data_IF_178998064009
#
_entry.id   IF_178998064009
#
_cell.length_a   1.000
_cell.length_b   1.000
_cell.length_c   1.000
_cell.angle_alpha   90.00
_cell.angle_beta   90.00
_cell.angle_gamma   90.00
#
_symmetry.space_group_name_H-M   'P 1'
#
loop_
_entity.id
_entity.type
_entity.pdbx_description
1 polymer ?
#
# COMPACT_ATOMS: atom_id res chain seq x y z
N UNK A 1 -35.06 49.32 61.54
CA UNK A 1 -35.39 48.67 60.95
C UNK A 1 -34.84 48.03 59.34
N UNK A 2 -33.68 47.69 59.24
CA UNK A 2 -33.68 45.95 59.12
C UNK A 2 -34.17 45.79 57.54
N UNK A 3 -33.29 46.15 57.02
CA UNK A 3 -33.18 44.80 56.14
C UNK A 3 -32.27 45.25 54.98
N UNK A 4 -30.81 44.21 54.57
CA UNK A 4 -30.29 43.80 53.85
C UNK A 4 -30.78 43.42 52.60
N UNK A 5 -30.25 43.48 50.95
CA UNK A 5 -30.08 42.55 50.29
C UNK A 5 -28.37 43.37 49.47
N UNK A 6 -27.91 42.24 49.75
CA UNK A 6 -26.60 42.15 48.54
C UNK A 6 -27.06 41.35 47.05
N UNK A 7 -25.85 41.99 46.22
CA UNK A 7 -24.58 41.37 45.55
C UNK A 7 -24.84 42.00 44.08
N UNK A 8 -23.97 42.48 43.26
CA UNK A 8 -22.65 41.65 43.38
C UNK A 8 -21.69 42.52 42.57
N UNK A 9 -20.43 42.44 42.92
CA UNK A 9 -19.34 43.49 41.90
C UNK A 9 -18.65 42.64 41.02
N UNK A 10 -19.02 42.67 39.82
CA UNK A 10 -18.87 41.64 38.47
C UNK A 10 -17.25 42.38 37.85
N UNK A 11 -16.04 41.98 38.87
CA UNK A 11 -14.73 42.20 38.10
C UNK A 11 -14.56 41.85 36.53
N UNK A 12 -14.34 42.13 36.08
CA UNK A 12 -14.29 41.87 34.31
C UNK A 12 -12.45 41.57 34.50
N UNK A 13 -12.44 40.47 34.53
CA UNK A 13 -10.28 40.36 34.03
C UNK A 13 -10.28 40.58 32.48
N UNK A 14 -10.11 41.60 32.28
CA UNK A 14 -9.38 41.45 30.63
C UNK A 14 -8.47 40.19 30.26
N UNK A 15 -8.40 39.26 30.12
CA UNK A 15 -7.44 38.18 29.45
C UNK A 15 -6.96 38.66 27.94
N UNK A 16 -6.30 39.22 27.76
CA UNK A 16 -5.21 39.45 26.74
C UNK A 16 -5.14 37.77 26.05
N UNK A 17 -5.63 37.65 25.53
CA UNK A 17 -5.04 35.95 24.69
C UNK A 17 -3.86 36.69 23.89
N UNK A 18 -2.56 36.43 24.06
CA UNK A 18 -1.41 36.83 23.22
C UNK A 18 -1.62 35.75 22.39
N UNK A 19 -2.23 35.59 21.10
CA UNK A 19 -2.24 34.58 20.20
C UNK A 19 0.00 34.63 19.27
N UNK A 20 0.55 34.01 20.08
CA UNK A 20 1.93 33.65 20.14
C UNK A 20 1.75 32.91 18.47
N UNK A 21 1.56 33.29 17.06
CA UNK A 21 2.11 32.92 16.27
C UNK A 21 2.91 32.27 16.04
N UNK A 22 2.90 31.15 16.27
CA UNK A 22 4.50 30.33 15.72
C UNK A 22 4.71 30.03 14.46
N UNK A 23 5.46 31.35 14.05
CA UNK A 23 5.89 31.35 12.47
C UNK A 23 6.42 29.54 12.48
N UNK A 24 5.68 29.31 10.95
CA UNK A 24 5.92 27.77 10.97
C UNK A 24 7.48 28.94 10.02
N UNK A 25 8.57 27.77 11.53
CA UNK A 25 9.83 27.67 10.68
C UNK A 25 9.74 26.68 9.17
N UNK A 26 10.07 27.30 8.09
CA UNK A 26 9.53 26.66 6.56
C UNK A 26 10.79 25.39 7.01
N UNK A 27 10.32 24.04 7.12
CA UNK A 27 11.22 22.91 7.00
C UNK A 27 12.61 22.98 6.20
N UNK A 28 13.61 23.14 6.57
CA UNK A 28 14.39 22.92 5.52
C UNK A 28 14.64 21.59 4.58
N UNK A 29 14.63 21.84 3.25
CA UNK A 29 14.51 20.50 2.48
C UNK A 29 15.36 19.46 2.76
N UNK A 30 16.73 19.67 3.29
CA UNK A 30 17.36 19.06 3.63
C UNK A 30 17.82 18.28 5.14
N UNK A 31 16.75 18.67 5.59
CA UNK A 31 16.15 18.17 7.14
C UNK A 31 15.21 16.83 6.75
N UNK A 32 14.77 16.50 5.98
CA UNK A 32 13.92 15.08 5.02
C UNK A 32 15.06 14.32 4.65
N UNK A 33 15.11 12.90 4.84
CA UNK A 33 16.00 11.98 5.10
C UNK A 33 15.38 11.89 3.20
N UNK A 34 16.25 10.71 1.87
CA UNK A 34 15.84 10.79 1.00
C UNK A 34 15.95 8.95 0.36
N UNK A 35 14.54 9.07 0.18
CA UNK A 35 14.89 7.58 0.04
C UNK A 35 14.61 7.20 -1.85
N UNK A 36 15.07 6.36 -2.40
CA UNK A 36 14.92 6.01 -3.95
C UNK A 36 14.12 4.33 -3.53
N UNK A 37 13.43 4.33 -4.18
CA UNK A 37 12.36 3.39 -4.47
C UNK A 37 13.17 2.63 -6.26
N UNK A 38 13.85 1.33 -5.90
CA UNK A 38 14.11 0.34 -6.77
C UNK A 38 13.24 -0.41 -7.59
N UNK A 39 13.66 -1.11 -8.21
CA UNK A 39 12.96 -2.03 -9.01
C UNK A 39 12.26 -3.49 -8.23
N UNK A 40 11.83 -3.93 -7.91
CA UNK A 40 11.06 -5.09 -7.29
C UNK A 40 11.14 -6.42 -7.44
N UNK A 41 11.51 -6.91 -6.70
CA UNK A 41 11.58 -8.66 -7.36
C UNK A 41 10.28 -9.33 -7.63
N UNK A 42 9.95 -9.85 -8.40
CA UNK A 42 8.54 -10.78 -8.87
C UNK A 42 8.83 -12.05 -8.48
N UNK A 43 8.78 -12.69 -7.25
CA UNK A 43 9.44 -13.61 -6.79
C UNK A 43 8.21 -14.77 -7.35
N UNK A 44 7.70 -16.05 -7.57
CA UNK A 44 7.00 -16.83 -8.39
C UNK A 44 7.35 -17.21 -7.05
N UNK A 45 6.16 -16.99 -6.23
CA UNK A 45 5.36 -17.58 -5.04
C UNK A 45 4.53 -18.94 -5.12
N UNK A 46 3.89 -19.37 -6.25
CA UNK A 46 2.89 -20.06 -6.67
C UNK A 46 2.77 -20.66 -7.98
N UNK A 47 1.34 -21.35 -8.12
CA UNK A 47 1.07 -21.76 -9.89
C UNK A 47 1.03 -21.09 -10.54
N UNK A 48 1.31 -19.32 -10.21
CA UNK A 48 0.76 -18.71 -11.67
C UNK A 48 2.18 -17.94 -10.96
N UNK A 49 2.66 -17.64 -12.31
CA UNK A 49 3.98 -16.89 -12.57
C UNK A 49 2.94 -15.45 -12.77
N UNK A 50 3.64 -14.29 -12.07
CA UNK A 50 3.65 -13.07 -12.25
C UNK A 50 4.10 -12.53 -13.54
N UNK A 51 3.16 -11.48 -14.18
CA UNK A 51 3.62 -11.02 -15.58
C UNK A 51 4.58 -10.41 -15.47
N UNK A 52 5.57 -10.28 -16.76
CA UNK A 52 6.42 -9.50 -16.68
C UNK A 52 6.44 -8.06 -16.46
N UNK A 53 7.34 -7.83 -16.12
CA UNK A 53 7.02 -6.27 -15.46
C UNK A 53 6.67 -5.33 -14.52
N UNK A 54 5.87 -6.91 -13.79
CA UNK A 54 5.01 -6.45 -12.58
C UNK A 54 5.80 -5.74 -11.49
N UNK A 55 7.31 -6.33 -11.23
CA UNK A 55 8.04 -5.74 -9.77
C UNK A 55 8.05 -4.21 -10.48
N UNK A 56 8.48 -3.37 -12.00
CA UNK A 56 8.23 -2.49 -12.02
C UNK A 56 7.48 -1.59 -12.12
N UNK A 57 5.87 -1.84 -12.51
CA UNK A 57 5.16 -1.35 -12.50
C UNK A 57 4.60 -1.45 -10.61
N UNK A 58 4.97 -1.75 -10.22
CA UNK A 58 4.59 -1.74 -8.65
C UNK A 58 5.37 -0.75 -7.93
N UNK A 59 6.74 -0.52 -8.49
CA UNK A 59 7.52 0.71 -7.74
C UNK A 59 7.25 1.51 -8.58
N UNK A 60 6.55 1.62 -9.85
CA UNK A 60 6.16 3.12 -10.20
C UNK A 60 5.11 3.96 -9.59
N UNK A 61 4.00 3.01 -9.26
CA UNK A 61 2.52 2.87 -8.83
C UNK A 61 2.91 3.23 -6.62
N UNK A 62 4.19 2.95 -6.58
CA UNK A 62 4.45 3.18 -5.38
C UNK A 62 5.05 4.63 -5.18
N UNK A 63 5.87 4.74 -5.87
CA UNK A 63 6.28 6.28 -6.23
C UNK A 63 5.20 7.39 -6.37
N UNK A 64 4.37 7.14 -7.24
CA UNK A 64 3.21 7.78 -7.87
C UNK A 64 2.33 7.96 -6.43
N UNK A 65 2.24 6.96 -5.94
CA UNK A 65 1.37 7.10 -4.35
C UNK A 65 2.12 8.29 -2.96
N UNK A 66 3.03 8.10 -3.50
CA UNK A 66 3.96 8.08 -2.52
C UNK A 66 4.72 9.98 -2.46
N UNK A 67 4.31 9.98 -3.87
CA UNK A 67 4.95 11.65 -4.50
C UNK A 67 3.77 12.32 -3.69
N UNK A 68 4.18 13.79 -2.83
CA UNK A 68 3.15 14.64 -2.32
C UNK A 68 2.85 14.48 -1.03
N UNK A 69 2.71 12.76 -0.56
CA UNK A 69 2.28 12.41 0.74
C UNK A 69 3.02 11.91 1.48
N UNK A 70 4.24 11.51 1.12
CA UNK A 70 5.32 11.03 2.18
C UNK A 70 6.42 12.49 2.60
N UNK A 71 6.80 12.33 3.92
CA UNK A 71 7.56 13.15 4.72
C UNK A 71 8.72 12.94 4.20
N UNK A 72 9.07 12.40 2.96
CA UNK A 72 10.63 11.77 2.94
C UNK A 72 10.92 12.65 1.41
N UNK A 73 12.13 12.81 0.94
CA UNK A 73 12.66 13.46 -0.65
C UNK A 73 12.23 11.90 -1.38
N UNK A 74 12.04 11.94 -2.37
CA UNK A 74 11.29 10.34 -3.06
C UNK A 74 12.24 10.56 -4.63
N UNK A 75 12.90 9.65 -4.43
CA UNK A 75 13.84 9.39 -6.15
C UNK A 75 13.10 8.23 -6.32
N UNK A 76 13.13 8.40 -8.22
CA UNK A 76 13.07 6.99 -8.71
C UNK A 76 14.45 5.78 -8.65
N UNK A 77 14.82 5.31 -7.75
CA UNK A 77 15.90 4.45 -7.75
C UNK A 77 16.00 3.47 -8.92
N UNK A 78 15.50 3.48 -9.83
CA UNK A 78 15.51 1.69 -11.11
C UNK A 78 16.58 2.02 -11.88
N UNK A 79 17.37 3.33 -12.09
CA UNK A 79 18.49 3.91 -12.63
C UNK A 79 19.80 3.26 -11.83
N UNK A 80 19.47 3.23 -10.72
CA UNK A 80 20.97 2.86 -9.46
C UNK A 80 21.10 1.37 -9.91
N UNK A 81 19.87 0.50 -10.74
CA UNK A 81 20.31 -1.07 -10.54
C UNK A 81 21.04 -1.27 -12.10
N UNK A 82 21.13 -0.10 -13.08
CA UNK A 82 21.38 -0.47 -14.38
C UNK A 82 22.60 -1.00 -14.44
N UNK A 83 23.95 -0.41 -13.85
CA UNK A 83 25.50 -1.55 -13.91
C UNK A 83 25.17 -2.74 -12.97
N UNK A 84 24.43 -3.06 -12.39
CA UNK A 84 24.24 -4.34 -11.55
C UNK A 84 24.13 -5.66 -12.83
N UNK A 85 25.64 -6.33 -12.72
CA UNK A 85 25.80 -7.51 -13.42
C UNK A 85 24.65 -8.65 -13.17
N UNK A 86 24.26 -8.58 -11.65
CA UNK A 86 23.49 -9.57 -11.67
C UNK A 86 22.22 -9.24 -11.28
N UNK A 87 21.31 -8.27 -11.68
CA UNK A 87 20.20 -8.05 -12.14
C UNK A 87 19.30 -8.53 -10.97
N UNK A 88 20.45 -8.45 -9.93
CA UNK A 88 19.61 -9.41 -8.32
C UNK A 88 18.49 -7.97 -7.83
N UNK A 89 17.40 -8.41 -7.79
CA UNK A 89 15.99 -7.25 -7.39
C UNK A 89 15.91 -7.31 -5.88
N UNK A 90 16.10 -8.50 -5.58
CA UNK A 90 15.99 -8.81 -3.97
C UNK A 90 16.67 -8.31 -3.23
N UNK A 91 17.59 -7.81 -3.05
CA UNK A 91 18.72 -7.26 -2.12
C UNK A 91 19.26 -6.24 -2.59
N UNK A 92 19.96 -5.54 -1.64
CA UNK A 92 21.01 -4.56 -1.59
C UNK A 92 22.58 -5.32 -2.01
N UNK A 93 22.51 -4.82 -2.91
CA UNK A 93 23.77 -5.38 -3.54
C UNK A 93 24.85 -4.18 -3.61
N UNK A 94 26.05 -4.38 -3.55
CA UNK A 94 27.79 -3.42 -3.77
C UNK A 94 27.62 -2.53 -4.62
N UNK A 95 27.00 -2.47 -5.63
CA UNK A 95 26.96 -1.88 -6.86
C UNK A 95 26.19 -1.14 -6.39
N UNK A 96 24.37 -1.30 -5.97
CA UNK A 96 23.33 -0.64 -5.92
C UNK A 96 23.92 0.01 -4.73
N UNK A 97 24.12 -0.05 -3.74
CA UNK A 97 24.66 0.80 -2.50
C UNK A 97 25.68 1.97 -2.96
N UNK A 98 26.62 1.78 -3.93
CA UNK A 98 27.80 2.36 -4.27
C UNK A 98 26.93 3.44 -5.08
N UNK A 99 25.73 2.87 -6.08
CA UNK A 99 25.28 4.24 -6.70
C UNK A 99 24.20 4.70 -6.02
N UNK A 100 23.85 4.10 -4.81
CA UNK A 100 22.67 5.17 -4.09
C UNK A 100 23.87 6.41 -3.36
N UNK A 101 24.86 5.70 -3.08
CA UNK A 101 25.66 7.01 -2.44
C UNK A 101 25.84 7.75 -3.14
N UNK A 102 26.16 7.72 -3.66
CA UNK A 102 27.06 8.58 -5.82
C UNK A 102 25.90 9.52 -5.40
N UNK A 103 24.74 9.02 -5.72
CA UNK A 103 23.22 9.94 -5.91
C UNK A 103 23.11 10.52 -4.64
N UNK A 104 23.66 10.65 -3.53
CA UNK A 104 23.05 11.24 -2.22
C UNK A 104 22.04 10.79 -1.68
N UNK A 105 21.45 8.95 -2.35
CA UNK A 105 20.30 9.04 -1.04
C UNK A 105 20.87 7.93 -0.04
N UNK A 106 20.19 8.27 1.26
CA UNK A 106 20.01 8.26 2.71
C UNK A 106 19.83 6.49 2.61
N UNK A 107 18.46 5.93 2.01
CA UNK A 107 17.65 5.07 2.13
C UNK A 107 17.37 4.75 0.86
N UNK A 108 17.37 3.19 0.88
CA UNK A 108 16.84 2.50 -0.24
C UNK A 108 15.43 1.79 0.02
N UNK A 109 14.85 1.80 -0.96
CA UNK A 109 13.39 0.62 -0.79
C UNK A 109 13.43 -0.59 -1.71
N UNK A 110 14.02 -1.50 -0.70
CA UNK A 110 13.68 -2.59 -1.19
C UNK A 110 12.36 -3.03 -1.60
N UNK A 111 11.92 -3.88 -2.68
CA UNK A 111 10.36 -4.60 -2.47
C UNK A 111 10.92 -5.85 -3.19
N UNK A 112 9.94 -7.06 -2.58
CA UNK A 112 9.28 -7.89 -3.20
C UNK A 112 7.95 -8.09 -3.30
N UNK A 113 7.15 -8.88 -4.73
CA UNK A 113 5.74 -9.42 -4.54
C UNK A 113 6.13 -11.00 -3.86
N UNK A 114 5.55 -10.98 -2.73
CA UNK A 114 5.38 -12.48 -1.80
C UNK A 114 4.56 -13.22 -2.13
N UNK A 115 3.52 -12.57 -3.07
CA UNK A 115 2.43 -13.36 -3.10
C UNK A 115 1.69 -12.79 -4.21
N UNK A 116 1.45 -14.12 -5.34
CA UNK A 116 0.76 -13.92 -6.50
C UNK A 116 0.13 -15.12 -7.02
N UNK A 117 -1.55 -14.84 -6.19
CA UNK A 117 -2.57 -15.87 -6.53
C UNK A 117 -3.75 -15.79 -6.89
N UNK A 118 -4.13 -16.72 -7.30
CA UNK A 118 -5.86 -17.11 -7.71
C UNK A 118 -6.50 -17.91 -6.59
N UNK A 119 -7.08 -17.38 -5.96
CA UNK A 119 -7.61 -17.94 -5.02
C UNK A 119 -9.78 -18.45 -5.10
N UNK A 120 -10.15 -19.22 -4.72
CA UNK A 120 -11.43 -19.53 -5.17
C UNK A 120 -12.05 -19.75 -4.19
N UNK A 121 -12.70 -18.82 -3.63
CA UNK A 121 -13.72 -19.18 -2.26
C UNK A 121 -15.10 -19.58 -2.57
N UNK A 122 -15.38 -20.88 -1.98
CA UNK A 122 -16.53 -21.31 -1.83
C UNK A 122 -17.47 -21.11 -0.71
N UNK A 123 -18.84 -20.20 -0.90
CA UNK A 123 -19.91 -19.90 0.05
C UNK A 123 -20.73 -20.43 -0.24
N UNK A 124 -20.91 -21.73 0.74
CA UNK A 124 -22.47 -22.48 0.64
C UNK A 124 -23.48 -21.94 1.23
N UNK A 125 -24.33 -20.95 0.97
CA UNK A 125 -25.65 -20.68 1.92
C UNK A 125 -26.28 -21.99 2.09
N UNK A 126 -26.55 -22.60 3.43
CA UNK A 126 -27.12 -23.93 3.77
C UNK A 126 -26.90 -23.99 5.48
N UNK A 127 -25.38 -23.62 5.70
CA UNK A 127 -25.93 -23.94 7.19
C UNK A 127 -26.86 -23.77 8.04
N UNK A 128 -27.42 -25.15 8.23
CA UNK A 128 -28.70 -24.74 9.02
C UNK A 128 -29.74 -26.06 8.88
N UNK A 129 -29.31 -27.03 9.08
CA UNK A 129 -30.22 -28.36 9.28
C UNK A 129 -31.41 -28.96 8.45
N UNK A 130 -31.62 -27.96 7.43
CA UNK A 130 -32.58 -28.63 6.42
C UNK A 130 -32.18 -29.04 4.77
N UNK A 131 -32.16 -29.86 3.93
CA UNK A 131 -31.94 -30.58 3.20
C UNK A 131 -33.32 -30.28 2.22
N UNK A 132 -34.01 -29.16 2.11
CA UNK A 132 -35.21 -29.27 1.08
C UNK A 132 -34.58 -29.79 -0.64
N UNK A 133 -35.72 -30.64 -0.77
CA UNK A 133 -35.47 -31.36 -2.17
C UNK A 133 -35.61 -30.45 -3.71
N UNK A 134 -36.21 -29.17 -3.25
CA UNK A 134 -36.98 -28.22 -4.04
C UNK A 134 -35.98 -27.21 -4.28
N UNK A 135 -35.08 -26.63 -3.62
CA UNK A 135 -34.87 -25.31 -3.67
C UNK A 135 -32.96 -25.26 -4.02
N UNK A 136 -32.86 -25.09 -5.04
CA UNK A 136 -31.50 -25.67 -5.85
C UNK A 136 -30.24 -24.86 -5.34
N UNK A 137 -29.30 -25.47 -4.46
CA UNK A 137 -28.18 -25.19 -3.67
C UNK A 137 -27.75 -24.18 -4.48
N UNK A 138 -27.72 -22.88 -3.93
CA UNK A 138 -26.99 -21.76 -4.28
C UNK A 138 -25.67 -21.73 -4.37
N UNK A 139 -25.21 -21.77 -4.76
CA UNK A 139 -23.08 -22.47 -4.62
C UNK A 139 -22.63 -21.31 -5.07
N UNK A 140 -22.20 -20.29 -4.13
CA UNK A 140 -21.57 -19.20 -4.41
C UNK A 140 -20.09 -19.46 -4.88
N UNK A 141 -19.71 -19.30 -5.92
CA UNK A 141 -18.02 -19.53 -6.49
C UNK A 141 -17.65 -17.83 -6.51
N UNK A 142 -16.37 -17.25 -6.08
CA UNK A 142 -15.78 -16.36 -5.83
C UNK A 142 -14.70 -16.65 -5.99
N UNK A 143 -13.89 -15.70 -7.52
CA UNK A 143 -12.68 -16.20 -8.07
C UNK A 143 -12.19 -14.38 -7.08
N UNK A 144 -10.74 -14.63 -6.79
CA UNK A 144 -9.89 -13.56 -5.63
C UNK A 144 -9.16 -13.47 -6.50
N UNK A 145 -7.95 -12.29 -7.20
CA UNK A 145 -6.51 -12.15 -7.46
C UNK A 145 -5.83 -11.49 -6.17
N UNK A 146 -4.73 -12.32 -5.46
CA UNK A 146 -4.03 -12.24 -3.96
C UNK A 146 -2.64 -11.53 -4.85
N UNK A 147 -2.48 -10.42 -4.77
CA UNK A 147 -1.39 -9.91 -4.15
C UNK A 147 -1.00 -8.86 -2.95
N UNK A 148 0.39 -9.66 -3.01
CA UNK A 148 0.95 -9.09 -1.74
C UNK A 148 2.84 -8.50 -1.57
N UNK A 149 3.03 -7.60 -0.99
CA UNK A 149 4.21 -7.05 -1.06
C UNK A 149 4.65 -7.23 0.12
N UNK A 150 6.50 -7.03 -0.01
CA UNK A 150 6.83 -7.04 1.02
C UNK A 150 7.69 -5.59 0.60
N UNK A 151 8.07 -4.97 1.33
CA UNK A 151 9.27 -3.44 1.51
C UNK A 151 10.13 -3.68 2.39
N UNK A 152 11.58 -3.37 2.80
CA UNK A 152 12.29 -3.48 3.23
C UNK A 152 13.28 -1.45 3.02
N UNK A 153 13.22 -0.92 3.98
CA UNK A 153 13.75 0.46 3.94
C UNK A 153 15.21 0.02 4.35
N UNK A 154 16.22 0.24 3.54
CA UNK A 154 17.87 0.13 4.43
C UNK A 154 18.44 1.24 3.94
N UNK A 155 19.33 1.52 5.19
CA UNK A 155 20.06 2.66 5.17
C UNK A 155 21.31 2.52 4.39
N UNK A 156 21.98 3.20 3.55
CA UNK A 156 22.83 3.11 2.77
C UNK A 156 24.04 3.13 3.07
N UNK A 157 24.58 3.77 4.29
CA UNK A 157 25.88 3.50 4.81
C UNK A 157 25.97 2.49 5.44
N UNK A 158 25.30 2.27 6.44
CA UNK A 158 25.63 1.20 7.34
C UNK A 158 24.75 -0.24 6.35
N UNK A 159 24.20 -0.53 5.74
CA UNK A 159 23.52 -1.35 5.20
C UNK A 159 22.48 -2.54 5.95
N UNK A 160 22.10 -1.71 7.33
CA UNK A 160 21.11 -1.89 7.78
C UNK A 160 19.33 -1.92 7.44
N UNK A 161 18.70 -2.36 7.80
CA UNK A 161 17.17 -2.34 7.82
C UNK A 161 16.25 -1.74 9.08
N UNK A 162 15.66 -0.47 8.35
CA UNK A 162 15.39 0.08 9.76
C UNK A 162 14.06 0.44 9.50
N UNK A 163 13.34 0.17 8.66
CA UNK A 163 11.90 -0.30 8.65
C UNK A 163 11.71 -1.53 7.51
N UNK A 164 10.48 -2.26 7.94
CA UNK A 164 9.53 -2.85 6.87
C UNK A 164 8.17 -3.02 7.21
N UNK A 165 7.54 -2.95 6.04
CA UNK A 165 6.09 -2.81 5.78
C UNK A 165 5.39 -4.18 4.86
N UNK A 166 4.41 -4.25 4.67
CA UNK A 166 3.82 -5.11 3.64
C UNK A 166 2.18 -4.79 3.31
N UNK A 167 2.06 -5.19 2.64
CA UNK A 167 0.71 -4.74 1.88
C UNK A 167 0.44 -5.64 0.92
N UNK A 168 -0.85 -5.70 1.37
CA UNK A 168 -1.87 -6.83 0.93
C UNK A 168 -2.98 -6.47 -0.23
N UNK A 169 -3.07 -6.88 -1.43
CA UNK A 169 -4.72 -6.21 -2.16
C UNK A 169 -5.51 -8.00 -2.67
N UNK A 170 -6.37 -7.56 -2.79
CA UNK A 170 -7.37 -8.60 -3.33
C UNK A 170 -8.10 -7.72 -4.38
N UNK A 171 -8.40 -8.71 -5.35
CA UNK A 171 -9.22 -8.32 -6.67
C UNK A 171 -10.52 -9.30 -6.87
N UNK A 172 -11.67 -8.70 -7.11
CA UNK A 172 -12.77 -9.70 -6.78
C UNK A 172 -14.04 -9.54 -7.74
N UNK A 173 -13.98 -10.90 -8.07
CA UNK A 173 -15.49 -11.29 -9.20
C UNK A 173 -16.92 -11.92 -8.39
N UNK A 174 -17.33 -10.96 -8.37
CA UNK A 174 -18.34 -12.16 -7.85
C UNK A 174 -19.48 -12.40 -9.14
N UNK A 175 -19.54 -13.83 -9.60
CA UNK A 175 -20.23 -14.45 -10.57
C UNK A 175 -21.65 -14.74 -9.89
N UNK A 176 -22.59 -13.96 -10.35
CA UNK A 176 -24.16 -14.42 -9.88
C UNK A 176 -24.61 -15.42 -10.96
N UNK A 177 -24.66 -16.62 -10.55
CA UNK A 177 -24.56 -18.01 -10.85
C UNK A 177 -26.15 -17.53 -11.40
N UNK A 178 -26.34 -17.94 -12.76
CA UNK A 178 -27.79 -18.26 -13.67
C UNK A 178 -28.73 -18.95 -12.61
N UNK A 179 -28.70 -18.75 -10.95
CA UNK A 179 -29.95 -19.67 -10.62
C UNK A 179 -31.12 -18.38 -9.97
N UNK A 180 -30.54 -17.36 -10.00
CA UNK A 180 -31.36 -15.74 -9.76
C UNK A 180 -32.32 -15.35 -10.85
N UNK A 181 -32.01 -15.70 -12.31
CA UNK A 181 -32.51 -15.52 -13.43
C UNK A 181 -32.70 -16.78 -14.73
N UNK A 182 -32.63 -17.72 -13.75
CA UNK A 182 -33.06 -18.89 -15.26
C UNK A 182 -34.18 -19.39 -15.38
N UNK A 183 -35.09 -18.15 -14.65
CA UNK A 183 -36.92 -18.37 -15.24
C UNK A 183 -37.11 -17.11 -16.51
N UNK A 184 -35.83 -16.25 -16.94
CA UNK A 184 -36.11 -15.70 -18.08
C UNK A 184 -35.14 -15.86 -19.35
N UNK A 185 -34.01 -16.90 -18.90
CA UNK A 185 -33.29 -16.77 -20.02
C UNK A 185 -33.37 -17.74 -21.06
N UNK A 186 -34.95 -18.18 -21.42
CA UNK A 186 -35.65 -19.05 -22.63
C UNK A 186 -35.42 -18.32 -23.94
N UNK A 187 -35.31 -17.51 -23.72
CA UNK A 187 -35.71 -16.93 -25.10
C UNK A 187 -34.34 -15.95 -25.69
N UNK A 188 -33.60 -16.50 -26.46
CA UNK A 188 -32.46 -15.27 -27.21
C UNK A 188 -31.42 -14.58 -26.97
N UNK A 189 -30.45 -14.96 -27.03
CA UNK A 189 -29.50 -14.14 -26.90
C UNK A 189 -28.74 -13.16 -25.82
N UNK A 190 -27.83 -14.04 -25.22
CA UNK A 190 -26.80 -13.15 -24.17
C UNK A 190 -25.62 -13.47 -23.87
N UNK A 191 -24.35 -13.10 -24.59
CA UNK A 191 -23.16 -12.31 -24.56
C UNK A 191 -22.01 -12.80 -23.08
N UNK A 192 -21.53 -13.50 -24.72
CA UNK A 192 -20.54 -14.14 -23.50
C UNK A 192 -19.21 -12.60 -23.48
N UNK A 193 -18.88 -12.41 -22.37
CA UNK A 193 -18.41 -11.23 -22.01
C UNK A 193 -16.87 -11.34 -21.87
N UNK A 194 -16.15 -10.87 -22.69
CA UNK A 194 -14.67 -11.93 -22.30
C UNK A 194 -13.82 -12.49 -21.42
N UNK A 195 -13.17 -13.38 -21.40
CA UNK A 195 -12.72 -13.90 -19.74
C UNK A 195 -11.15 -13.19 -19.27
N UNK A 196 -10.49 -12.53 -20.67
CA UNK A 196 -9.28 -12.23 -20.42
C UNK A 196 -9.39 -10.25 -19.50
N UNK A 197 -10.63 -9.43 -19.93
CA UNK A 197 -10.41 -8.83 -19.75
C UNK A 197 -11.09 -8.21 -18.22
N UNK A 198 -12.14 -9.45 -17.58
CA UNK A 198 -11.84 -9.44 -16.30
C UNK A 198 -11.09 -9.58 -15.41
N UNK A 199 -9.84 -10.27 -15.57
CA UNK A 199 -8.73 -11.26 -15.36
C UNK A 199 -7.37 -9.61 -15.07
N UNK A 200 -7.40 -8.92 -16.14
CA UNK A 200 -6.63 -7.87 -16.37
C UNK A 200 -7.01 -6.99 -15.10
N UNK A 201 -8.41 -6.55 -14.82
CA UNK A 201 -9.10 -5.91 -13.91
C UNK A 201 -9.05 -6.21 -12.63
N UNK A 202 -9.01 -7.37 -12.23
CA UNK A 202 -9.06 -7.79 -11.15
C UNK A 202 -7.25 -8.12 -10.49
N UNK A 203 -6.35 -8.42 -11.58
CA UNK A 203 -5.33 -7.64 -11.48
C UNK A 203 -5.12 -6.55 -10.97
N UNK A 204 -5.38 -5.71 -11.83
CA UNK A 204 -5.34 -4.15 -11.66
C UNK A 204 -5.41 -3.48 -10.40
N UNK A 205 -6.78 -3.94 -9.60
CA UNK A 205 -7.31 -3.90 -8.34
C UNK A 205 -6.41 -4.44 -7.35
N UNK A 206 -6.48 -5.35 -7.36
CA UNK A 206 -5.36 -6.18 -6.58
C UNK A 206 -4.00 -5.69 -6.17
N UNK A 207 -3.30 -5.42 -7.40
CA UNK A 207 -2.08 -4.37 -7.30
C UNK A 207 -2.16 -3.36 -6.59
N UNK A 208 -3.19 -2.48 -7.13
CA UNK A 208 -3.50 -1.10 -6.62
C UNK A 208 -3.90 -1.02 -5.16
N UNK A 209 -4.79 -1.69 -4.67
CA UNK A 209 -4.97 -2.30 -3.63
C UNK A 209 -3.65 -2.53 -2.46
N UNK A 210 -2.94 -3.64 -3.00
CA UNK A 210 -1.46 -4.06 -2.67
C UNK A 210 -0.40 -2.75 -2.08
N UNK A 211 -0.12 -1.74 -3.24
CA UNK A 211 0.54 -0.80 -3.52
C UNK A 211 -0.15 0.48 -2.70
N UNK A 212 -1.47 0.90 -2.82
CA UNK A 212 -1.80 1.54 -1.34
C UNK A 212 -1.71 1.68 0.19
N UNK A 213 -1.83 -0.60 0.28
CA UNK A 213 -1.63 -0.23 1.71
C UNK A 213 0.08 -0.47 1.71
N UNK A 214 1.14 -0.88 0.89
CA UNK A 214 2.51 -0.63 1.15
C UNK A 214 2.79 0.82 1.45
N UNK A 215 2.00 1.39 0.58
CA UNK A 215 2.55 2.95 0.86
C UNK A 215 2.23 3.61 2.16
N UNK A 216 0.54 3.44 3.04
CA UNK A 216 0.28 3.50 3.52
C UNK A 216 1.10 3.15 4.78
N UNK A 217 1.68 1.82 5.01
CA UNK A 217 2.40 1.56 5.63
C UNK A 217 4.13 2.07 6.13
N UNK A 218 4.63 2.02 4.67
CA UNK A 218 5.47 3.00 4.51
C UNK A 218 5.50 4.22 5.64
N UNK A 219 4.46 5.66 4.59
CA UNK A 219 4.15 6.47 5.71
C UNK A 219 3.94 6.63 7.21
N UNK A 220 3.46 5.22 7.32
CA UNK A 220 3.39 5.16 9.08
C UNK A 220 4.60 4.55 9.47
N UNK A 221 5.36 4.01 8.71
CA UNK A 221 6.89 4.00 9.34
C UNK A 221 7.63 5.33 9.11
N UNK A 222 7.61 6.18 8.79
CA UNK A 222 8.31 7.45 8.61
C UNK A 222 8.87 8.00 9.99
N UNK A 223 8.36 8.00 11.09
CA UNK A 223 8.75 8.50 12.79
C UNK A 223 10.15 7.69 13.19
N UNK A 224 10.28 6.58 12.18
CA UNK A 224 11.44 5.76 12.28
C UNK A 224 12.77 6.03 11.36
N UNK A 225 12.19 5.50 10.39
CA UNK A 225 13.09 6.47 9.45
C UNK A 225 14.24 7.74 9.59
N UNK A 226 12.82 9.09 10.01
CA UNK A 226 13.79 10.15 10.41
C UNK A 226 14.00 10.02 11.83
N UNK A 227 13.85 9.37 12.87
CA UNK A 227 14.97 8.79 13.98
C UNK A 227 15.96 8.84 13.56
N UNK A 228 15.97 7.07 12.81
CA UNK A 228 17.43 6.98 12.36
C UNK A 228 18.38 7.52 11.53
N UNK A 229 17.80 8.53 10.90
CA UNK A 229 18.52 9.70 10.00
C UNK A 229 19.11 10.81 11.13
N UNK A 230 18.62 10.99 12.42
CA UNK A 230 18.77 11.92 12.96
C UNK A 230 20.07 11.66 13.56
N UNK A 231 20.01 10.11 14.21
CA UNK A 231 20.63 9.48 15.29
C UNK A 231 22.20 9.66 14.51
N UNK A 232 21.79 9.62 13.36
CA UNK A 232 23.38 9.13 12.26
C UNK A 232 24.15 10.64 12.11
N UNK A 233 23.61 11.62 11.86
CA UNK A 233 23.76 12.88 11.72
C UNK A 233 24.29 13.87 12.60
N UNK A 234 24.30 13.47 14.20
CA UNK A 234 25.13 13.61 15.24
C UNK A 234 26.45 13.53 15.17
#
# INVERSE_FOLDING_TARGET
>A
MQSHNSWVVGVIVAGILGVASAANAADDPRDHPTLAIVDFDATPGGWILPPPQLGTIVAELLLDKLVGVAPFRLLDGRWLSNDDPTHDRRGLTPVLRDNARRAGVDYLVLGSITRFSNEQRYRTAGGGGFRLPLVGAYRRQTNEMVVSIWLSVVDVRSGEVVATTTGEGTGTRRKLGAGALGLLHAAGGGLSSGSSSSRDAQLAEAVDRAVAAAAQGLVNAAPRVEHAHAEHNQ
#
